data_IF_502218982780
#
_entry.id   IF_502218982780
#
_cell.length_a   1.000
_cell.length_b   1.000
_cell.length_c   1.000
_cell.angle_alpha   90.00
_cell.angle_beta   90.00
_cell.angle_gamma   90.00
#
_symmetry.space_group_name_H-M   'P 1'
#
loop_
_entity.id
_entity.type
_entity.pdbx_description
1 polymer ?
#
# COMPACT_ATOMS: atom_id res chain seq x y z
N UNK A 1 5.28 1.11 -8.72
CA UNK A 1 5.01 2.60 -7.61
C UNK A 1 5.78 3.51 -8.55
N UNK A 2 5.28 5.35 -8.61
CA UNK A 2 6.50 6.49 -8.89
C UNK A 2 7.07 6.49 -7.70
N UNK A 3 6.82 6.87 -7.14
CA UNK A 3 7.97 7.24 -5.89
C UNK A 3 7.67 6.92 -4.27
N UNK A 4 8.45 6.36 -3.29
CA UNK A 4 8.42 6.22 -2.24
C UNK A 4 7.75 6.70 -0.95
N UNK A 5 7.03 6.59 -0.21
CA UNK A 5 6.58 7.84 0.94
C UNK A 5 7.99 7.51 1.99
N UNK A 6 8.02 8.49 2.83
CA UNK A 6 8.84 8.43 4.11
C UNK A 6 7.99 7.82 5.06
N UNK A 7 8.78 7.20 5.62
CA UNK A 7 7.72 6.52 6.99
C UNK A 7 7.81 7.72 8.08
N UNK A 8 7.16 7.69 9.00
CA UNK A 8 7.11 8.32 10.10
C UNK A 8 6.54 7.66 11.32
N UNK A 9 7.12 7.81 12.27
CA UNK A 9 6.91 7.10 13.57
C UNK A 9 5.48 7.68 14.34
N UNK A 10 5.01 7.31 15.00
CA UNK A 10 3.64 7.99 15.69
C UNK A 10 2.78 7.04 16.69
N UNK A 11 2.58 7.67 17.68
CA UNK A 11 2.22 6.59 19.17
C UNK A 11 0.38 5.60 18.34
N UNK A 12 0.07 6.00 17.50
CA UNK A 12 -0.69 4.67 16.96
C UNK A 12 -0.13 3.33 16.99
N UNK A 13 1.78 3.49 16.42
CA UNK A 13 2.41 2.15 16.74
C UNK A 13 2.67 1.80 18.17
N UNK A 14 1.78 2.14 19.37
CA UNK A 14 1.22 1.21 20.85
C UNK A 14 0.56 0.51 20.41
N UNK A 15 -0.57 0.29 19.45
CA UNK A 15 -1.12 -0.58 19.12
C UNK A 15 -0.54 -1.99 19.08
N UNK A 16 0.45 -1.78 17.98
CA UNK A 16 1.57 -2.79 17.34
C UNK A 16 2.20 -3.56 18.17
N UNK A 17 2.66 -2.81 19.33
CA UNK A 17 3.66 -2.90 20.54
C UNK A 17 2.73 -3.83 21.55
N UNK A 18 1.77 -3.65 21.63
CA UNK A 18 0.45 -4.29 22.41
C UNK A 18 0.37 -5.81 22.04
N UNK A 19 0.10 -5.59 21.04
CA UNK A 19 -0.11 -7.22 19.80
C UNK A 19 1.29 -7.73 19.67
N UNK A 20 2.35 -7.28 20.02
CA UNK A 20 3.92 -8.10 20.05
C UNK A 20 3.99 -8.17 21.47
N UNK A 21 3.62 -7.96 22.20
CA UNK A 21 3.74 -8.24 23.98
C UNK A 21 2.68 -8.98 23.87
N UNK A 22 1.45 -9.37 23.75
CA UNK A 22 0.11 -10.17 23.53
C UNK A 22 0.94 -11.61 22.92
N UNK A 23 1.30 -11.61 21.78
CA UNK A 23 1.89 -12.12 20.78
C UNK A 23 3.12 -13.40 21.63
N UNK A 24 3.77 -12.87 21.62
CA UNK A 24 5.16 -13.14 22.83
C UNK A 24 5.32 -13.72 24.03
N UNK A 25 4.72 -12.22 25.07
CA UNK A 25 4.63 -12.83 26.10
C UNK A 25 3.57 -13.61 26.68
N UNK A 26 2.75 -13.65 26.18
CA UNK A 26 1.33 -13.81 26.23
C UNK A 26 0.89 -15.58 25.60
N UNK A 27 0.80 -15.45 24.46
CA UNK A 27 0.47 -16.29 23.61
C UNK A 27 1.84 -17.47 23.15
N UNK A 28 2.73 -17.16 22.95
CA UNK A 28 3.83 -17.94 22.71
C UNK A 28 4.51 -18.77 24.23
N UNK A 29 4.17 -18.41 25.55
CA UNK A 29 4.43 -18.79 26.92
C UNK A 29 3.18 -19.52 27.39
N UNK A 30 1.81 -19.39 26.82
CA UNK A 30 0.56 -20.26 27.20
C UNK A 30 0.96 -21.81 27.61
N UNK A 31 1.90 -22.35 27.04
CA UNK A 31 2.01 -23.64 27.32
C UNK A 31 2.88 -24.01 28.90
N UNK A 32 3.48 -22.93 29.39
CA UNK A 32 4.12 -22.64 30.46
C UNK A 32 3.87 -21.68 31.69
N UNK A 33 2.55 -20.95 31.08
CA UNK A 33 1.76 -19.64 31.87
C UNK A 33 0.72 -20.27 32.83
N UNK A 34 0.25 -21.56 32.57
CA UNK A 34 -1.18 -22.21 33.35
C UNK A 34 -2.00 -21.46 33.23
N UNK A 35 -3.55 -21.03 33.56
CA UNK A 35 -4.40 -20.71 33.35
C UNK A 35 -4.67 -19.10 32.52
N UNK A 36 -5.57 -18.62 32.24
CA UNK A 36 -5.20 -17.74 31.86
C UNK A 36 -5.97 -16.67 32.91
N UNK A 37 -5.03 -15.60 33.23
CA UNK A 37 -5.27 -14.36 33.94
C UNK A 37 -5.13 -13.29 33.87
N UNK A 38 -5.13 -11.84 34.39
CA UNK A 38 -4.42 -10.72 34.03
C UNK A 38 -3.40 -10.41 34.79
N UNK A 39 -2.67 -11.42 35.49
CA UNK A 39 -1.69 -10.88 35.91
C UNK A 39 -0.33 -11.64 34.40
N UNK A 40 -1.01 -12.34 33.86
CA UNK A 40 -0.42 -12.59 32.49
C UNK A 40 0.44 -10.83 31.57
N UNK A 41 0.12 -9.94 32.23
CA UNK A 41 0.20 -9.03 31.24
C UNK A 41 0.99 -7.54 32.54
N UNK A 42 1.30 -8.05 33.28
CA UNK A 42 2.32 -7.43 34.95
C UNK A 42 3.55 -6.74 34.03
N UNK A 43 3.92 -7.50 33.21
CA UNK A 43 5.16 -7.25 32.45
C UNK A 43 5.18 -5.86 31.77
N UNK A 44 4.11 -5.38 31.11
CA UNK A 44 3.66 -4.48 30.46
C UNK A 44 2.42 -3.50 31.03
N UNK A 45 2.44 -2.84 31.85
CA UNK A 45 2.02 -2.05 33.18
C UNK A 45 0.69 -1.41 32.02
N UNK A 46 0.87 -0.66 31.02
CA UNK A 46 0.25 0.07 30.17
C UNK A 46 -1.06 -0.40 29.44
N UNK A 47 -0.89 -1.83 28.86
CA UNK A 47 -1.52 -3.02 28.46
C UNK A 47 -2.22 -3.64 29.29
N UNK A 48 -1.64 -3.94 30.27
CA UNK A 48 -2.77 -4.07 31.67
C UNK A 48 -3.66 -3.81 32.30
N UNK A 49 -3.30 -2.07 32.69
CA UNK A 49 -4.23 -1.40 32.72
C UNK A 49 -5.32 -1.05 31.50
N UNK A 50 -5.20 -1.47 30.25
CA UNK A 50 -6.13 -1.53 28.72
C UNK A 50 -7.21 -2.73 29.24
N UNK A 51 -6.40 -3.79 29.31
CA UNK A 51 -7.10 -5.36 29.85
C UNK A 51 -8.20 -5.33 30.80
N UNK A 52 -7.43 -4.56 32.15
CA UNK A 52 -8.58 -4.59 33.18
C UNK A 52 -9.86 -4.19 32.89
N UNK A 53 -9.60 -2.44 32.29
CA UNK A 53 -10.62 -1.90 31.80
C UNK A 53 -11.82 -2.62 31.08
N UNK A 54 -11.43 -3.27 29.59
CA UNK A 54 -11.72 -4.64 29.23
C UNK A 54 -12.30 -5.03 29.80
N UNK A 55 -12.12 -5.86 31.18
CA UNK A 55 -12.50 -6.57 31.35
C UNK A 55 -13.44 -7.01 32.03
N UNK A 56 -13.79 -5.57 32.74
CA UNK A 56 -15.21 -5.07 33.54
C UNK A 56 -15.70 -4.37 32.57
N UNK A 57 -15.67 -3.79 31.22
CA UNK A 57 -16.35 -3.41 30.14
C UNK A 57 -17.21 -4.60 29.28
N UNK A 58 -18.83 -3.68 29.33
CA UNK A 58 -20.22 -4.41 28.39
C UNK A 58 -19.63 -4.06 27.03
N UNK A 59 -18.84 -3.12 26.80
CA UNK A 59 -18.42 -2.81 25.24
C UNK A 59 -18.01 -3.41 24.27
N UNK A 60 -19.37 -4.05 23.00
CA UNK A 60 -18.75 -5.07 22.55
C UNK A 60 -17.41 -4.83 22.11
N UNK A 61 -16.51 -3.94 21.72
CA UNK A 61 -15.03 -4.21 21.02
C UNK A 61 -13.71 -4.33 22.25
N UNK A 62 -14.65 -4.26 23.82
CA UNK A 62 -13.93 -4.77 24.61
C UNK A 62 -13.77 -6.34 25.12
N UNK A 63 -15.25 -6.63 24.59
CA UNK A 63 -15.52 -8.12 24.72
C UNK A 63 -14.84 -8.82 23.55
N UNK A 64 -14.94 -8.05 22.25
CA UNK A 64 -14.06 -8.36 21.27
C UNK A 64 -12.75 -8.56 21.47
N UNK A 65 -12.00 -7.99 22.21
CA UNK A 65 -10.48 -7.92 22.30
C UNK A 65 -10.07 -8.74 23.07
N UNK A 66 -10.68 -8.29 24.04
CA UNK A 66 -10.25 -9.12 25.67
C UNK A 66 -11.07 -10.99 25.32
N UNK A 67 -12.07 -11.24 24.93
CA UNK A 67 -12.60 -12.62 24.46
C UNK A 67 -11.32 -12.99 23.65
N UNK A 68 -11.42 -12.56 22.42
CA UNK A 68 -10.04 -12.78 21.43
C UNK A 68 -8.79 -13.67 21.81
N UNK A 69 -8.07 -12.92 22.97
CA UNK A 69 -6.89 -12.78 23.04
C UNK A 69 -6.85 -14.28 24.29
N UNK A 70 -8.09 -14.60 24.84
CA UNK A 70 -8.12 -15.16 25.81
C UNK A 70 -8.30 -17.02 25.23
N UNK A 71 -9.25 -16.66 23.80
CA UNK A 71 -9.74 -17.99 23.04
C UNK A 71 -8.56 -18.24 22.25
N UNK A 72 -7.46 -16.87 21.67
CA UNK A 72 -6.17 -17.47 21.22
C UNK A 72 -5.00 -17.97 22.15
N UNK A 73 -5.13 -17.55 23.49
CA UNK A 73 -4.44 -18.19 24.51
C UNK A 73 -4.78 -19.65 24.43
N UNK A 74 -6.31 -20.34 24.61
CA UNK A 74 -6.43 -21.10 25.43
C UNK A 74 -5.93 -22.44 23.90
N UNK A 75 -5.77 -21.75 22.93
CA UNK A 75 -5.86 -22.58 21.87
C UNK A 75 -3.75 -22.88 21.92
N UNK A 76 -2.98 -21.59 21.93
CA UNK A 76 -1.68 -21.46 21.70
C UNK A 76 -1.20 -22.62 23.53
N UNK A 77 -2.05 -22.61 24.58
CA UNK A 77 -1.61 -23.22 25.95
C UNK A 77 -2.00 -25.12 25.21
N UNK A 78 -2.04 -25.69 24.33
CA UNK A 78 -1.96 -26.43 23.42
C UNK A 78 -0.80 -26.94 22.61
N UNK A 79 -0.44 -26.01 22.21
CA UNK A 79 0.17 -26.17 20.63
C UNK A 79 2.18 -26.72 21.43
N UNK A 80 2.46 -27.45 20.41
CA UNK A 80 3.89 -28.07 20.79
C UNK A 80 4.74 -26.51 20.66
N UNK A 81 5.90 -26.99 21.24
CA UNK A 81 7.03 -26.08 21.25
C UNK A 81 7.65 -25.86 19.45
N UNK A 82 7.24 -26.69 18.40
CA UNK A 82 7.60 -26.72 17.44
C UNK A 82 6.71 -25.67 16.43
N UNK A 83 5.42 -25.94 16.81
CA UNK A 83 4.31 -25.28 16.00
C UNK A 83 4.22 -23.49 16.85
N UNK A 84 4.62 -23.88 18.38
CA UNK A 84 5.45 -22.10 18.66
C UNK A 84 6.12 -21.44 17.49
N UNK A 85 7.16 -22.18 17.77
CA UNK A 85 8.59 -21.68 16.97
C UNK A 85 8.10 -21.68 15.41
N UNK A 86 7.11 -22.06 14.79
CA UNK A 86 6.71 -21.86 13.97
C UNK A 86 6.18 -20.50 13.38
N UNK A 87 5.23 -20.72 14.23
CA UNK A 87 4.39 -19.03 14.64
C UNK A 87 4.57 -17.77 14.67
N UNK A 88 6.21 -18.40 15.57
CA UNK A 88 6.60 -17.14 15.68
C UNK A 88 7.62 -16.21 14.45
N UNK A 89 8.29 -17.47 13.40
CA UNK A 89 8.83 -17.00 12.46
C UNK A 89 7.77 -16.58 11.34
N UNK A 90 6.62 -16.99 11.39
CA UNK A 90 5.40 -16.64 10.00
C UNK A 90 5.37 -15.16 11.32
N UNK A 91 5.10 -14.74 11.73
CA UNK A 91 4.43 -13.51 12.91
C UNK A 91 5.49 -12.82 12.57
N UNK A 92 7.07 -12.74 12.98
CA UNK A 92 8.46 -11.99 12.25
C UNK A 92 8.32 -11.56 10.82
N UNK A 93 8.15 -12.89 9.92
CA UNK A 93 8.21 -12.78 8.70
C UNK A 93 7.11 -11.66 7.90
N UNK A 94 6.40 -12.04 8.41
CA UNK A 94 4.64 -11.23 7.96
C UNK A 94 4.80 -9.92 8.44
N UNK A 95 5.75 -9.50 9.28
CA UNK A 95 5.28 -8.38 9.61
C UNK A 95 7.01 -7.39 8.57
N UNK A 96 7.91 -7.66 8.54
CA UNK A 96 8.55 -7.64 7.40
C UNK A 96 8.25 -6.99 6.23
N UNK A 97 7.47 -6.30 6.22
CA UNK A 97 7.18 -5.69 4.02
C UNK A 97 8.32 -5.36 3.78
N UNK A 98 8.92 -4.80 3.71
CA UNK A 98 10.29 -4.59 2.88
C UNK A 98 11.23 -5.91 2.59
N UNK A 99 11.18 -6.78 3.55
CA UNK A 99 11.53 -8.25 2.55
C UNK A 99 10.52 -9.06 1.90
N UNK A 100 9.68 -8.63 2.31
CA UNK A 100 8.15 -9.72 1.53
C UNK A 100 7.98 -8.80 0.45
N UNK A 101 8.70 -7.18 0.33
CA UNK A 101 8.52 -6.82 -1.49
C UNK A 101 9.62 -7.27 -1.89
N UNK A 102 10.75 -7.39 -1.06
CA UNK A 102 11.94 -7.74 -2.34
C UNK A 102 11.81 -9.06 -2.43
N UNK A 103 10.65 -9.99 -2.18
CA UNK A 103 11.15 -11.25 -2.01
C UNK A 103 12.26 -12.06 -1.79
N UNK A 104 12.86 -11.85 -0.62
CA UNK A 104 13.67 -12.10 0.01
C UNK A 104 13.79 -13.31 0.93
N UNK A 105 14.61 -14.43 0.27
CA UNK A 105 14.68 -15.95 0.83
C UNK A 105 14.18 -15.56 2.24
N UNK A 106 15.26 -15.53 2.71
CA UNK A 106 15.42 -15.26 4.75
C UNK A 106 14.00 -15.43 4.77
N UNK A 107 13.00 -15.04 4.31
CA UNK A 107 11.55 -14.99 5.44
C UNK A 107 10.17 -16.16 4.46
N UNK A 108 9.47 -16.67 4.90
CA UNK A 108 8.78 -17.54 4.70
C UNK A 108 7.01 -16.56 5.63
N UNK A 109 6.87 -15.99 4.26
CA UNK A 109 5.45 -15.53 4.94
C UNK A 109 3.93 -16.48 4.98
N UNK A 110 3.25 -16.34 5.93
CA UNK A 110 1.96 -17.27 5.58
C UNK A 110 0.55 -16.39 5.56
N UNK A 111 -0.27 -17.39 5.26
CA UNK A 111 -1.35 -16.68 4.73
C UNK A 111 -2.87 -17.29 5.33
N UNK A 112 -3.66 -16.66 5.55
CA UNK A 112 -4.87 -17.37 6.17
C UNK A 112 -5.57 -19.01 5.87
N UNK A 113 -5.00 -19.02 4.62
CA UNK A 113 -5.38 -20.37 4.10
C UNK A 113 -4.18 -21.61 4.35
N UNK A 114 -3.10 -20.92 4.80
CA UNK A 114 -2.13 -21.80 5.06
C UNK A 114 -2.00 -22.30 6.64
N UNK A 115 -1.97 -20.83 7.32
CA UNK A 115 -2.62 -21.30 9.04
C UNK A 115 -3.61 -22.42 9.07
N UNK A 116 -4.99 -22.20 8.09
CA UNK A 116 -6.36 -23.15 8.38
C UNK A 116 -5.69 -24.75 8.24
N UNK A 117 -4.43 -24.97 7.10
CA UNK A 117 -4.23 -25.93 7.14
C UNK A 117 -3.24 -26.67 8.05
N UNK A 118 -2.49 -25.36 8.66
CA UNK A 118 -1.69 -25.77 10.00
C UNK A 118 -2.87 -25.79 11.43
N UNK A 119 -3.32 -25.18 11.31
CA UNK A 119 -4.22 -25.39 12.51
C UNK A 119 -5.86 -24.20 12.49
N UNK A 120 -6.79 -25.45 11.49
CA UNK A 120 -8.21 -24.41 11.49
C UNK A 120 -8.71 -23.76 13.13
N UNK A 121 -8.98 -24.06 14.00
CA UNK A 121 -9.24 -23.67 15.13
C UNK A 121 -8.47 -22.38 15.66
N UNK A 122 -7.39 -22.03 15.38
CA UNK A 122 -6.29 -20.83 15.37
C UNK A 122 -6.62 -19.92 14.18
N UNK A 123 -6.39 -20.51 13.11
CA UNK A 123 -6.49 -19.77 11.87
C UNK A 123 -8.09 -18.97 11.80
N UNK A 124 -9.31 -19.46 12.17
CA UNK A 124 -10.43 -19.35 12.68
C UNK A 124 -10.58 -17.57 13.34
N UNK A 125 -9.61 -18.19 14.75
CA UNK A 125 -9.93 -17.14 15.68
C UNK A 125 -8.63 -16.22 15.35
N UNK A 126 -7.76 -16.01 14.70
CA UNK A 126 -6.65 -15.25 14.34
C UNK A 126 -7.52 -14.25 12.98
N UNK A 127 -8.36 -15.25 12.28
CA UNK A 127 -8.83 -14.24 11.38
C UNK A 127 -9.49 -13.20 11.52
N UNK A 128 -10.96 -13.84 12.89
CA UNK A 128 -11.72 -12.66 13.13
C UNK A 128 -10.60 -11.54 13.79
N UNK A 129 -10.15 -11.96 15.40
CA UNK A 129 -8.75 -10.91 15.76
C UNK A 129 -8.19 -9.98 14.76
N UNK A 130 -7.54 -10.44 13.86
CA UNK A 130 -6.92 -9.72 12.80
C UNK A 130 -7.72 -8.36 12.26
N UNK A 131 -8.49 -9.28 11.49
CA UNK A 131 -9.74 -8.28 10.42
C UNK A 131 -10.31 -7.34 11.55
N UNK A 132 -10.69 -7.79 12.74
CA UNK A 132 -11.39 -6.80 13.65
C UNK A 132 -10.92 -5.49 14.25
N UNK A 133 -9.48 -5.67 14.00
CA UNK A 133 -9.12 -4.71 15.19
C UNK A 133 -8.74 -3.28 14.44
N UNK A 134 -9.44 -3.06 13.43
CA UNK A 134 -9.68 -1.73 12.58
C UNK A 134 -11.26 -0.97 13.00
N UNK A 135 -12.20 -2.27 13.69
CA UNK A 135 -13.49 -1.89 13.91
C UNK A 135 -13.63 -0.80 14.77
N UNK A 136 -14.67 0.23 14.12
CA UNK A 136 -14.77 1.83 15.29
C UNK A 136 -15.80 1.15 16.17
N UNK A 137 -16.28 -0.16 16.94
CA UNK A 137 -16.32 -0.53 18.11
C UNK A 137 -15.25 -0.83 18.79
N UNK A 138 -13.99 -0.98 18.58
CA UNK A 138 -12.81 -1.19 19.40
C UNK A 138 -12.08 0.30 19.21
N UNK A 139 -11.69 0.93 18.30
CA UNK A 139 -10.77 2.26 18.16
C UNK A 139 -11.68 3.49 18.58
N UNK A 140 -12.78 3.56 18.49
CA UNK A 140 -13.20 4.32 19.60
C UNK A 140 -13.65 4.28 21.18
N UNK A 141 -13.10 3.12 21.77
CA UNK A 141 -12.88 2.93 23.10
C UNK A 141 -11.88 3.87 23.72
N UNK A 142 -12.55 4.80 24.56
CA UNK A 142 -11.57 5.92 25.09
C UNK A 142 -10.41 5.61 26.02
N UNK A 143 -10.47 3.79 26.43
CA UNK A 143 -9.28 3.39 27.07
C UNK A 143 -8.50 3.12 26.51
N UNK A 144 -8.97 2.47 24.88
CA UNK A 144 -8.00 2.02 23.90
C UNK A 144 -6.93 4.17 22.65
N UNK A 145 -8.59 5.03 22.73
CA UNK A 145 -7.76 6.24 22.29
C UNK A 145 -6.94 6.75 22.94
N UNK A 146 -6.76 7.09 23.82
CA UNK A 146 -6.11 7.78 25.03
C UNK A 146 -4.85 7.13 25.33
N UNK A 147 -4.46 5.78 24.90
CA UNK A 147 -3.07 5.10 24.56
C UNK A 147 -2.62 5.66 23.12
N UNK A 148 -3.23 5.20 22.17
CA UNK A 148 -3.17 4.77 20.93
C UNK A 148 -2.79 6.05 19.96
N UNK A 149 -3.73 7.12 20.43
CA UNK A 149 -3.94 8.58 19.80
C UNK A 149 -4.90 8.08 18.33
N UNK A 150 -4.88 9.04 17.25
CA UNK A 150 -6.02 9.39 16.53
C UNK A 150 -5.45 9.37 14.73
N UNK A 151 -6.22 8.54 14.23
CA UNK A 151 -5.42 8.15 12.64
C UNK A 151 -5.75 9.47 12.21
N UNK A 152 -6.18 10.44 12.37
CA UNK A 152 -6.06 12.16 12.05
C UNK A 152 -5.32 13.05 12.15
N UNK A 153 -4.55 12.32 13.37
CA UNK A 153 -3.67 13.13 14.10
C UNK A 153 -1.94 12.55 13.23
N UNK A 154 -1.83 11.01 13.00
CA UNK A 154 -1.06 10.38 12.69
C UNK A 154 -1.06 10.80 10.59
N UNK A 155 -2.63 11.17 9.59
CA UNK A 155 -2.77 11.30 8.53
C UNK A 155 -2.14 12.78 8.20
N UNK A 156 -2.09 13.80 9.32
CA UNK A 156 -1.78 15.22 9.35
C UNK A 156 -0.44 14.88 9.45
N UNK A 157 -0.04 14.71 10.43
CA UNK A 157 1.75 14.75 10.35
C UNK A 157 2.33 13.81 9.45
N UNK A 158 2.09 13.03 8.66
CA UNK A 158 2.02 11.84 7.04
C UNK A 158 2.10 12.97 6.08
N UNK A 159 1.29 13.49 5.90
CA UNK A 159 1.31 14.50 4.83
C UNK A 159 1.86 16.04 4.82
N UNK A 160 2.44 16.04 5.90
CA UNK A 160 3.36 17.07 6.21
C UNK A 160 4.37 16.83 5.83
N UNK A 161 4.66 15.24 6.18
CA UNK A 161 6.33 14.93 5.73
C UNK A 161 6.54 14.32 4.18
N UNK A 162 5.32 13.65 3.77
CA UNK A 162 5.21 13.46 2.33
C UNK A 162 4.37 14.40 1.55
N UNK A 163 4.92 15.61 1.34
CA UNK A 163 3.98 16.32 0.84
C UNK A 163 3.76 16.74 -0.80
N UNK A 164 4.02 15.68 -1.64
CA UNK A 164 4.05 15.64 -2.91
C UNK A 164 2.96 16.45 -3.36
N UNK A 165 1.98 16.18 -2.63
CA UNK A 165 0.68 16.06 -3.53
C UNK A 165 -0.19 14.99 -4.33
N UNK A 166 0.43 14.12 -4.30
CA UNK A 166 0.13 13.17 -5.92
C UNK A 166 0.04 11.67 -5.11
N UNK A 167 -0.87 10.46 -6.15
CA UNK A 167 -0.52 9.95 -4.98
C UNK A 167 0.47 8.65 -5.69
N UNK A 168 1.24 8.16 -5.15
CA UNK A 168 2.71 7.52 -5.38
C UNK A 168 2.65 6.78 -6.17
N UNK A 169 1.32 6.26 -6.36
CA UNK A 169 0.69 4.56 -7.36
C UNK A 169 0.55 5.07 -8.57
N UNK A 170 -0.49 6.25 -9.13
CA UNK A 170 -0.61 6.28 -10.06
C UNK A 170 -0.02 7.91 -10.14
N UNK A 171 0.51 8.77 -9.81
CA UNK A 171 0.74 9.92 -10.46
C UNK A 171 -0.44 10.78 -10.82
N UNK A 172 -1.65 10.27 -10.51
CA UNK A 172 -2.39 11.05 -12.15
C UNK A 172 -3.70 11.89 -10.24
N UNK A 173 -4.00 11.01 -9.77
CA UNK A 173 -4.77 11.75 -8.67
C UNK A 173 -4.23 12.06 -7.39
N UNK A 174 -4.73 13.38 -7.07
CA UNK A 174 -3.73 13.88 -6.05
C UNK A 174 -4.21 13.46 -4.42
N UNK A 175 -3.41 13.78 -3.48
CA UNK A 175 -3.84 13.09 -2.26
C UNK A 175 -3.95 14.07 -1.53
N UNK A 176 -4.97 14.06 -0.42
CA UNK A 176 -6.11 15.42 0.35
C UNK A 176 -4.70 15.61 1.25
N UNK A 177 -3.80 16.67 0.69
CA UNK A 177 -3.16 17.29 2.20
C UNK A 177 -3.75 17.95 3.11
N UNK A 178 -2.86 19.53 3.75
CA UNK A 178 -3.28 19.37 4.88
C UNK A 178 -4.28 20.60 5.42
N UNK A 179 -4.92 21.33 3.99
CA UNK A 179 -6.18 22.25 3.88
C UNK A 179 -7.40 21.24 3.84
N UNK A 180 -7.32 19.94 3.67
CA UNK A 180 -8.31 19.15 3.48
C UNK A 180 -9.17 18.98 4.91
N UNK A 181 -10.47 18.82 5.04
CA UNK A 181 -11.03 18.27 6.35
C UNK A 181 -11.22 16.63 6.55
N UNK A 182 -11.25 16.10 5.16
CA UNK A 182 -10.61 14.67 4.81
C UNK A 182 -9.66 14.16 4.64
N UNK A 183 -9.38 12.98 4.83
CA UNK A 183 -8.37 12.07 4.58
C UNK A 183 -8.72 11.12 3.90
N UNK A 184 -7.42 10.59 3.04
CA UNK A 184 -7.68 9.52 2.11
C UNK A 184 -8.10 7.99 3.17
N UNK A 185 -8.05 7.30 2.65
CA UNK A 185 -8.20 6.22 3.22
C UNK A 185 -7.02 5.45 3.49
N UNK A 186 -6.53 4.46 4.67
CA UNK A 186 -5.21 3.40 4.86
C UNK A 186 -5.38 2.40 3.64
N UNK A 187 -4.89 2.09 2.39
CA UNK A 187 -4.63 1.09 2.10
C UNK A 187 -4.25 0.18 3.14
N UNK A 188 -4.58 -1.27 2.88
CA UNK A 188 -3.75 -2.46 3.55
C UNK A 188 -2.98 -3.26 2.24
N UNK A 189 -1.67 -2.59 2.26
CA UNK A 189 -0.68 -2.98 0.74
C UNK A 189 -0.57 -4.51 0.61
N UNK A 190 -0.38 -5.15 1.61
CA UNK A 190 -0.61 -6.58 1.83
C UNK A 190 -2.31 -6.87 2.46
N UNK A 191 -3.22 -7.46 1.54
CA UNK A 191 -4.62 -7.34 1.96
C UNK A 191 -4.98 -8.01 3.43
N UNK A 192 -5.60 -7.34 4.33
CA UNK A 192 -5.74 -8.05 5.34
C UNK A 192 -6.69 -9.16 5.34
N UNK A 193 -7.58 -9.33 4.14
CA UNK A 193 -8.60 -10.35 3.85
C UNK A 193 -7.67 -11.75 3.73
N UNK A 194 -6.41 -11.61 3.18
CA UNK A 194 -5.51 -12.90 2.99
C UNK A 194 -3.80 -13.11 3.57
N UNK A 195 -3.46 -11.85 4.34
CA UNK A 195 -2.78 -12.00 5.35
C UNK A 195 -3.17 -12.29 6.75
N UNK A 196 -2.24 -12.99 7.75
CA UNK A 196 -2.49 -12.66 9.34
C UNK A 196 -1.23 -11.52 9.59
N UNK A 197 -1.59 -10.91 10.83
CA UNK A 197 -0.24 -10.59 11.59
C UNK A 197 0.13 -9.23 11.39
N UNK A 198 -0.27 -8.18 10.01
CA UNK A 198 0.07 -7.32 9.49
C UNK A 198 -0.55 -6.36 9.54
N UNK A 199 -1.96 -6.35 10.22
CA UNK A 199 -2.91 -5.61 9.46
C UNK A 199 -3.27 -4.73 10.20
N UNK A 200 -2.31 -4.08 11.45
CA UNK A 200 -2.24 -3.11 12.30
C UNK A 200 -0.54 -2.76 12.00
N UNK A 201 0.22 -3.37 11.39
CA UNK A 201 0.98 -2.49 10.91
C UNK A 201 1.01 -1.21 10.51
N UNK A 202 2.42 -0.31 10.64
CA UNK A 202 1.69 1.26 10.23
C UNK A 202 2.48 1.01 8.27
N UNK A 203 3.90 0.14 8.69
CA UNK A 203 4.59 -0.38 7.19
C UNK A 203 3.60 -1.23 6.22
N UNK A 204 2.72 -1.54 6.94
CA UNK A 204 1.35 -2.00 5.68
C UNK A 204 0.41 -0.93 5.46
N UNK A 205 0.33 -0.14 6.14
CA UNK A 205 -1.09 0.71 5.98
C UNK A 205 -0.54 2.35 5.28
N UNK A 206 -0.46 2.42 3.96
CA UNK A 206 -0.80 3.23 2.78
C UNK A 206 -1.86 4.54 2.75
N UNK A 207 -1.52 5.33 3.09
CA UNK A 207 -2.48 6.28 2.39
C UNK A 207 -2.00 6.44 0.68
N UNK A 208 -3.42 5.95 0.26
CA UNK A 208 -3.47 6.01 -1.65
C UNK A 208 -4.90 6.54 -2.02
N UNK A 209 -4.69 7.35 -3.13
CA UNK A 209 -6.03 7.60 -3.29
C UNK A 209 -7.40 6.57 -3.76
N UNK A 210 -8.85 7.22 -3.98
CA UNK A 210 -9.56 6.04 -4.48
C UNK A 210 -9.67 5.01 -5.57
N UNK A 211 -9.01 5.67 -6.78
CA UNK A 211 -9.04 4.98 -8.15
C UNK A 211 -7.83 3.89 -7.23
N UNK A 212 -6.81 4.16 -7.14
CA UNK A 212 -5.71 3.04 -6.92
C UNK A 212 -6.04 1.80 -5.62
N UNK A 213 -6.82 2.67 -4.35
CA UNK A 213 -7.14 1.65 -3.77
C UNK A 213 -8.67 0.75 -3.66
N UNK A 214 -9.39 1.67 -4.19
CA UNK A 214 -10.89 1.06 -3.84
C UNK A 214 -11.31 0.72 -5.26
N UNK A 215 -10.68 1.01 -6.48
CA UNK A 215 -11.36 0.84 -7.89
C UNK A 215 -10.22 -0.10 -8.18
N UNK A 216 -8.86 -0.12 -8.88
CA UNK A 216 -8.05 -0.83 -9.44
C UNK A 216 -7.25 -1.74 -8.18
N UNK A 217 -6.80 -1.66 -7.36
CA UNK A 217 -6.56 -2.43 -6.65
C UNK A 217 -6.90 -3.62 -5.89
N UNK A 218 -8.60 -2.96 -5.37
CA UNK A 218 -9.45 -3.75 -4.45
C UNK A 218 -8.42 -5.08 -3.20
N UNK A 219 -8.50 -5.92 -3.24
CA UNK A 219 -7.65 -6.99 -2.58
C UNK A 219 -6.71 -7.60 -3.22
N UNK A 220 -6.65 -7.49 -4.69
CA UNK A 220 -5.14 -7.86 -5.47
C UNK A 220 -3.88 -8.05 -4.60
N UNK A 221 -3.80 -9.01 -4.76
CA UNK A 221 -2.42 -9.34 -3.86
C UNK A 221 -1.22 -9.02 -4.48
N UNK A 222 -0.03 -8.30 -4.17
CA UNK A 222 1.05 -7.84 -4.55
C UNK A 222 1.85 -8.31 -4.68
N UNK A 223 2.36 -9.61 -3.22
CA UNK A 223 3.85 -10.12 -3.83
C UNK A 223 2.81 -11.64 -4.43
N UNK A 224 1.93 -12.26 -4.26
CA UNK A 224 1.67 -13.39 -4.68
C UNK A 224 -0.08 -13.54 -6.04
N UNK A 225 0.73 -13.85 -7.26
CA UNK A 225 -0.04 -14.33 -8.41
C UNK A 225 0.23 -15.63 -8.93
N UNK A 226 -0.77 -16.69 -8.37
CA UNK A 226 -0.10 -18.19 -7.98
C UNK A 226 -0.47 -18.48 -9.83
N UNK A 227 -2.01 -17.85 -10.61
CA UNK A 227 -1.95 -18.46 -11.60
C UNK A 227 -1.80 -17.66 -13.13
N UNK A 228 -0.06 -17.60 -12.42
CA UNK A 228 0.64 -16.40 -13.39
C UNK A 228 1.65 -17.37 -14.05
N UNK A 229 1.34 -17.63 -15.58
CA UNK A 229 2.33 -18.58 -16.22
C UNK A 229 4.36 -18.27 -15.70
N UNK A 230 4.21 -16.94 -15.59
CA UNK A 230 5.90 -16.17 -15.87
C UNK A 230 6.42 -16.57 -14.49
N UNK A 231 4.88 -16.68 -13.42
CA UNK A 231 5.97 -17.06 -11.89
C UNK A 231 5.77 -18.62 -11.39
N UNK A 232 5.81 -19.54 -12.73
CA UNK A 232 5.74 -20.86 -12.02
C UNK A 232 6.88 -21.04 -11.44
N UNK A 233 8.08 -21.00 -11.65
CA UNK A 233 9.20 -21.27 -11.17
C UNK A 233 9.17 -20.95 -9.89
N UNK A 234 8.77 -19.36 -9.66
CA UNK A 234 8.74 -18.84 -7.88
C UNK A 234 7.52 -19.29 -7.18
N UNK A 235 6.49 -20.39 -7.98
CA UNK A 235 5.37 -20.71 -7.25
C UNK A 235 4.17 -19.51 -7.66
N UNK A 236 3.74 -18.45 -8.25
CA UNK A 236 3.39 -17.21 -7.65
C UNK A 236 4.38 -16.57 -7.02
N UNK A 237 4.98 -16.36 -6.73
CA UNK A 237 5.81 -15.29 -5.07
C UNK A 237 6.59 -14.07 -6.31
N UNK A 238 6.36 -12.74 -6.10
CA UNK A 238 6.40 -12.36 -6.91
C UNK A 238 7.22 -11.10 -6.23
N UNK A 239 7.99 -9.84 -6.61
CA UNK A 239 8.62 -8.88 -6.22
C UNK A 239 7.79 -7.42 -6.31
N UNK A 240 7.73 -6.44 -5.41
CA UNK A 240 6.54 -5.48 -5.39
C UNK A 240 7.39 -4.35 -5.35
N UNK A 241 6.94 -2.54 -5.19
CA UNK A 241 7.57 -1.51 -4.73
C UNK A 241 7.06 -1.68 -3.16
N UNK A 242 8.22 -1.78 -2.63
CA UNK A 242 7.52 -1.25 -0.49
C UNK A 242 6.92 0.19 -1.01
N UNK A 243 5.95 0.42 -0.09
CA UNK A 243 5.79 2.10 0.31
C UNK A 243 5.96 3.20 0.14
N UNK A 244 7.15 2.18 1.53
CA UNK A 244 8.04 3.45 2.39
C UNK A 244 9.63 2.76 2.11
N UNK A 245 10.23 4.12 1.53
CA UNK A 245 11.56 3.46 1.53
C UNK A 245 12.53 4.58 1.02
N UNK A 246 13.83 4.36 1.84
CA UNK A 246 14.90 5.43 1.79
C UNK A 246 15.94 4.99 0.46
N UNK A 247 15.64 4.20 -0.15
CA UNK A 247 16.01 4.17 -1.56
C UNK A 247 15.07 4.67 -2.58
N UNK A 248 15.88 5.64 -3.05
CA UNK A 248 15.61 6.89 -4.14
C UNK A 248 15.53 5.68 -5.72
N UNK A 249 14.19 5.21 -6.00
CA UNK A 249 14.33 4.92 -7.86
C UNK A 249 13.84 6.20 -8.43
N UNK A 250 13.91 5.77 -9.42
CA UNK A 250 13.41 6.68 -10.91
C UNK A 250 12.25 5.75 -11.98
N UNK A 251 11.38 5.83 -12.20
CA UNK A 251 10.86 5.14 -13.12
C UNK A 251 10.86 5.96 -14.47
N UNK A 252 10.97 5.51 -15.61
CA UNK A 252 11.40 6.42 -16.72
C UNK A 252 9.84 5.92 -17.84
N UNK A 253 8.83 6.18 -17.79
CA UNK A 253 8.04 5.97 -19.06
C UNK A 253 8.40 6.32 -20.37
N UNK A 254 8.27 4.97 -21.09
CA UNK A 254 8.36 5.48 -22.57
C UNK A 254 6.86 5.23 -23.01
N UNK A 255 6.77 6.38 -24.43
CA UNK A 255 5.83 6.37 -25.24
C UNK A 255 6.02 5.45 -26.48
N UNK A 256 5.29 5.30 -27.47
CA UNK A 256 5.05 5.25 -29.00
C UNK A 256 4.09 5.42 -29.28
N UNK A 257 4.04 6.38 -30.47
CA UNK A 257 2.58 6.54 -31.14
C UNK A 257 2.86 5.92 -32.70
N UNK A 258 1.53 5.13 -32.83
CA UNK A 258 1.48 4.80 -34.63
C UNK A 258 0.95 5.76 -35.38
N UNK A 259 -0.19 6.67 -34.75
CA UNK A 259 -0.93 7.20 -35.72
C UNK A 259 0.10 8.48 -36.01
N UNK A 260 -0.95 8.97 -36.87
CA UNK A 260 -0.64 10.18 -37.94
C UNK A 260 -1.59 11.69 -37.41
N UNK A 261 -2.90 11.36 -37.02
CA UNK A 261 -3.59 12.29 -36.90
C UNK A 261 -3.95 12.22 -35.28
N UNK A 262 -3.77 12.71 -34.35
CA UNK A 262 -4.23 12.73 -32.76
C UNK A 262 -5.59 13.10 -32.60
N UNK A 263 -6.50 13.49 -33.41
CA UNK A 263 -7.75 14.17 -33.14
C UNK A 263 -8.73 12.80 -32.96
N UNK A 264 -8.67 11.42 -33.26
CA UNK A 264 -9.05 10.20 -33.51
C UNK A 264 -8.13 9.19 -32.23
N UNK A 265 -7.24 9.37 -31.94
CA UNK A 265 -6.23 8.35 -31.37
C UNK A 265 -6.94 7.78 -30.78
N UNK A 266 -6.90 6.27 -30.32
CA UNK A 266 -7.08 4.80 -29.54
C UNK A 266 -6.30 4.47 -28.76
N UNK A 267 -6.37 4.07 -27.70
CA UNK A 267 -5.56 3.48 -26.64
C UNK A 267 -4.32 2.20 -27.34
N UNK A 268 -4.90 2.20 -28.61
CA UNK A 268 -4.33 1.25 -29.02
C UNK A 268 -3.65 1.36 -30.25
N UNK A 269 -3.75 2.89 -30.69
CA UNK A 269 -1.84 3.08 -31.22
C UNK A 269 -1.02 4.10 -30.37
N UNK A 270 -1.07 3.31 -28.99
CA UNK A 270 -0.16 3.87 -28.06
C UNK A 270 0.61 2.46 -27.15
N UNK A 271 1.94 2.67 -27.68
CA UNK A 271 2.89 1.51 -27.25
C UNK A 271 3.26 2.02 -26.01
N UNK A 272 3.17 1.23 -24.93
CA UNK A 272 3.64 1.74 -23.93
C UNK A 272 4.80 1.12 -23.01
N UNK A 273 6.02 1.24 -22.19
CA UNK A 273 6.67 0.31 -21.60
C UNK A 273 7.10 1.82 -20.38
N UNK A 274 7.52 0.69 -19.26
CA UNK A 274 8.59 1.49 -18.32
C UNK A 274 9.44 0.73 -17.76
N UNK A 275 10.50 1.28 -17.89
CA UNK A 275 12.07 1.29 -16.73
C UNK A 275 12.57 1.93 -15.54
N UNK A 276 13.33 1.44 -14.92
CA UNK A 276 14.85 0.83 -15.69
C UNK A 276 14.49 -0.73 -15.52
N UNK A 277 15.23 -1.50 -16.25
CA UNK A 277 14.99 -3.45 -16.19
C UNK A 277 15.54 -3.74 -15.08
N UNK A 278 16.03 -3.18 -14.33
CA UNK A 278 16.11 -4.08 -13.00
C UNK A 278 15.31 -3.76 -11.79
N UNK A 279 13.91 -3.08 -12.84
CA UNK A 279 13.04 -3.01 -11.80
C UNK A 279 11.46 -3.56 -12.53
N UNK A 280 12.37 -3.99 -13.56
CA UNK A 280 10.84 -4.91 -14.46
C UNK A 280 10.13 -6.00 -13.80
N UNK A 281 10.31 -6.29 -12.39
CA UNK A 281 8.98 -7.12 -11.72
C UNK A 281 8.62 -6.60 -10.91
N UNK A 282 8.92 -5.86 -10.11
CA UNK A 282 8.39 -4.57 -9.50
C UNK A 282 7.19 -3.85 -10.57
N UNK A 283 7.75 -3.31 -11.43
CA UNK A 283 6.99 -2.43 -12.89
C UNK A 283 5.61 -3.48 -12.89
N UNK A 284 6.02 -5.06 -13.17
CA UNK A 284 4.94 -5.68 -14.07
C UNK A 284 3.90 -5.96 -12.97
N UNK A 285 4.35 -6.23 -11.46
CA UNK A 285 3.66 -5.69 -10.08
C UNK A 285 3.19 -4.64 -10.62
N UNK A 286 3.42 -3.34 -10.27
CA UNK A 286 2.63 -2.13 -10.48
C UNK A 286 1.76 -2.16 -11.43
N UNK A 287 1.90 -2.24 -12.77
CA UNK A 287 0.81 -2.60 -13.66
C UNK A 287 -0.38 -3.57 -13.17
N UNK A 288 0.24 -4.58 -12.94
CA UNK A 288 -1.25 -5.65 -12.75
C UNK A 288 -1.90 -5.16 -11.38
N UNK A 289 -1.26 -4.74 -10.45
CA UNK A 289 -2.41 -4.07 -8.98
C UNK A 289 -3.04 -2.94 -9.67
N UNK A 290 -2.49 -1.85 -10.14
CA UNK A 290 -2.99 -0.57 -10.38
C UNK A 290 -3.43 0.00 -11.48
N UNK A 291 -3.43 -1.01 -12.72
CA UNK A 291 -4.18 -0.84 -14.31
C UNK A 291 -3.34 0.45 -14.76
N UNK A 292 -1.75 0.39 -14.93
CA UNK A 292 -1.22 1.09 -14.78
C UNK A 292 -0.83 1.70 -16.52
N UNK A 293 -1.00 0.84 -17.64
CA UNK A 293 -1.11 1.33 -18.77
C UNK A 293 -2.04 1.19 -19.51
N UNK A 294 -3.29 0.94 -18.87
CA UNK A 294 -4.68 1.05 -19.06
C UNK A 294 -4.72 2.46 -19.15
N UNK A 295 -4.52 2.90 -17.70
CA UNK A 295 -5.36 4.50 -17.10
C UNK A 295 -3.83 5.29 -17.97
N UNK A 296 -3.00 4.69 -18.35
CA UNK A 296 -2.44 6.24 -18.69
C UNK A 296 -2.36 6.02 -20.20
N UNK A 297 -2.76 5.45 -20.99
CA UNK A 297 -3.09 5.30 -22.65
C UNK A 297 -4.53 5.95 -22.25
N UNK A 298 -5.49 5.62 -21.57
CA UNK A 298 -6.81 6.61 -21.51
C UNK A 298 -6.70 8.47 -21.38
N UNK A 299 -5.60 8.31 -20.44
CA UNK A 299 -5.62 9.79 -19.98
C UNK A 299 -4.74 10.25 -21.19
N UNK A 300 -3.51 9.50 -22.19
CA UNK A 300 -3.25 10.20 -23.37
C UNK A 300 -4.49 10.49 -24.36
N UNK A 301 -4.94 9.72 -24.44
CA UNK A 301 -6.16 9.95 -25.43
C UNK A 301 -7.37 10.70 -24.75
N UNK A 302 -7.74 11.13 -23.69
CA UNK A 302 -8.69 12.18 -23.00
C UNK A 302 -8.46 13.45 -23.91
N UNK A 303 -10.56 13.78 -24.08
CA UNK A 303 -10.14 14.99 -24.58
C UNK A 303 -9.86 16.21 -23.73
N UNK A 304 -9.80 16.55 -22.37
CA UNK A 304 -9.18 17.37 -21.66
C UNK A 304 -7.70 17.12 -20.84
N UNK A 305 -7.48 16.00 -21.77
CA UNK A 305 -5.91 15.37 -21.10
C UNK A 305 -5.15 15.38 -22.13
N UNK A 306 -4.68 14.17 -22.99
CA UNK A 306 -3.43 14.52 -24.36
C UNK A 306 -4.25 15.01 -25.07
N UNK A 307 -5.26 14.68 -25.52
CA UNK A 307 -5.68 15.60 -26.60
C UNK A 307 -5.18 16.86 -25.75
N UNK A 308 -5.63 17.44 -24.99
CA UNK A 308 -5.63 18.83 -24.53
C UNK A 308 -4.25 19.46 -24.32
N UNK A 309 -3.26 18.97 -24.30
CA UNK A 309 -2.03 18.73 -24.08
C UNK A 309 -1.23 19.34 -26.07
N UNK A 310 -1.66 18.13 -26.63
CA UNK A 310 -0.94 18.48 -28.25
C UNK A 310 -1.93 20.01 -28.32
N UNK A 311 -2.99 20.34 -28.03
CA UNK A 311 -3.59 21.54 -28.28
C UNK A 311 -2.96 22.72 -27.89
N UNK A 312 -2.65 22.74 -26.42
CA UNK A 312 -2.08 23.27 -25.70
C UNK A 312 -0.65 24.13 -26.94
N UNK A 313 0.30 23.26 -26.99
CA UNK A 313 1.32 23.41 -27.92
C UNK A 313 1.06 24.04 -28.80
N UNK A 314 0.26 23.37 -30.01
CA UNK A 314 -0.81 23.69 -31.05
C UNK A 314 -1.03 25.35 -31.02
N UNK A 315 -2.03 25.94 -30.20
CA UNK A 315 -2.18 27.01 -29.55
C UNK A 315 -1.46 28.10 -29.46
N UNK A 316 -0.67 27.90 -28.32
CA UNK A 316 0.07 28.78 -27.33
C UNK A 316 1.40 29.07 -28.48
N UNK A 317 1.61 27.97 -29.34
CA UNK A 317 2.61 27.88 -29.97
C UNK A 317 2.51 29.49 -31.09
N UNK A 318 1.07 29.68 -31.64
CA UNK A 318 0.54 30.41 -32.43
C UNK A 318 0.85 31.88 -31.66
N UNK A 319 -0.12 31.72 -30.22
CA UNK A 319 0.07 32.60 -29.39
C UNK A 319 1.41 33.45 -29.00
N UNK A 320 1.99 32.75 -29.31
CA UNK A 320 3.73 33.84 -28.97
C UNK A 320 4.42 33.92 -30.47
N UNK A 321 3.93 33.37 -31.53
CA UNK A 321 4.49 33.64 -32.90
C UNK A 321 5.92 32.70 -32.97
N UNK A 322 5.62 31.56 -31.43
CA UNK A 322 6.81 30.11 -32.01
C UNK A 322 6.16 29.29 -33.47
N UNK A 323 7.14 28.20 -33.24
CA UNK A 323 6.73 27.30 -34.21
C UNK A 323 6.30 26.35 -32.92
N UNK A 324 5.29 25.09 -33.30
CA UNK A 324 4.72 24.30 -32.26
C UNK A 324 6.19 23.40 -31.62
N UNK A 325 7.60 23.11 -32.60
CA UNK A 325 8.98 22.52 -32.29
C UNK A 325 9.32 23.09 -31.12
N UNK A 326 9.32 24.87 -31.43
CA UNK A 326 10.09 26.03 -30.21
C UNK A 326 9.42 25.34 -29.01
N UNK A 327 8.01 25.83 -29.24
CA UNK A 327 7.22 25.81 -28.21
C UNK A 327 7.34 24.57 -27.25
N UNK A 328 6.71 23.77 -27.88
CA UNK A 328 7.41 22.41 -27.53
C UNK A 328 8.51 22.51 -26.60
N UNK A 329 10.17 22.48 -26.91
CA UNK A 329 10.82 22.51 -26.08
C UNK A 329 10.81 23.00 -25.18
N UNK A 330 10.91 24.21 -24.77
CA UNK A 330 10.61 25.04 -23.30
C UNK A 330 9.06 24.17 -22.39
N UNK A 331 8.18 23.36 -23.06
CA UNK A 331 7.47 22.83 -22.19
C UNK A 331 7.82 21.84 -21.77
N UNK A 332 9.09 20.89 -22.96
CA UNK A 332 9.55 19.37 -22.18
C UNK A 332 10.38 19.59 -20.73
N UNK A 333 11.15 20.89 -20.86
CA UNK A 333 12.25 21.33 -20.26
C UNK A 333 11.26 21.57 -18.68
N UNK A 334 10.19 22.53 -18.93
CA UNK A 334 8.70 22.48 -17.65
C UNK A 334 8.56 21.48 -17.17
N UNK A 335 8.07 20.16 -17.98
CA UNK A 335 7.86 18.87 -17.28
C UNK A 335 8.88 18.63 -16.95
N UNK A 336 9.83 18.08 -17.33
CA UNK A 336 11.01 17.61 -16.25
C UNK A 336 11.53 18.49 -14.77
N UNK A 337 11.46 19.70 -14.91
CA UNK A 337 11.44 19.76 -13.59
C UNK A 337 10.53 19.82 -12.82
N UNK A 338 9.27 19.99 -13.08
CA UNK A 338 7.87 19.94 -12.28
C UNK A 338 6.81 18.46 -12.48
N UNK A 339 7.80 17.54 -12.59
CA UNK A 339 6.86 15.63 -13.09
C UNK A 339 5.83 15.56 -12.66
N UNK A 340 5.43 16.30 -11.19
CA UNK A 340 4.12 16.12 -10.44
C UNK A 340 3.12 17.16 -10.92
N UNK A 341 3.44 18.16 -11.39
CA UNK A 341 2.27 18.89 -11.74
C UNK A 341 1.77 19.18 -13.04
N UNK A 342 0.59 19.34 -13.57
CA UNK A 342 -0.44 18.80 -14.21
C UNK A 342 -0.28 17.07 -15.24
N UNK A 343 0.40 16.42 -14.19
CA UNK A 343 0.72 15.15 -14.92
C UNK A 343 1.80 14.90 -15.84
N UNK A 344 2.90 16.35 -16.02
CA UNK A 344 3.95 16.08 -16.38
C UNK A 344 4.66 15.05 -16.45
N UNK A 345 4.90 14.32 -15.65
CA UNK A 345 5.59 13.13 -15.76
C UNK A 345 5.28 12.29 -16.98
N UNK A 346 4.04 11.78 -17.05
CA UNK A 346 3.11 11.28 -18.27
C UNK A 346 2.98 12.23 -19.06
N UNK A 347 2.84 13.42 -19.21
CA UNK A 347 2.53 14.57 -20.83
C UNK A 347 4.13 14.58 -21.25
N UNK A 348 5.59 14.90 -20.70
CA UNK A 348 6.51 14.67 -20.88
C UNK A 348 6.62 13.50 -21.98
N UNK A 349 6.32 11.94 -21.85
CA UNK A 349 6.70 10.80 -22.82
C UNK A 349 6.03 11.25 -23.90
N UNK A 350 4.59 11.80 -23.55
CA UNK A 350 3.25 11.73 -24.47
C UNK A 350 3.81 12.29 -25.21
N UNK A 351 4.09 13.81 -24.96
CA UNK A 351 4.48 14.52 -26.30
C UNK A 351 5.72 14.33 -26.54
N UNK A 352 6.42 13.84 -26.23
CA UNK A 352 8.16 13.52 -27.13
C UNK A 352 7.40 12.11 -28.02
N UNK A 353 6.51 11.25 -27.47
CA UNK A 353 6.05 10.69 -28.56
C UNK A 353 5.38 11.32 -29.32
N UNK A 354 4.62 12.02 -29.53
CA UNK A 354 4.03 13.09 -30.76
C UNK A 354 4.76 13.68 -31.59
N UNK A 355 5.51 14.40 -31.26
CA UNK A 355 6.86 14.71 -31.85
C UNK A 355 7.53 13.78 -32.57
N UNK A 356 7.73 12.41 -32.32
CA UNK A 356 8.40 11.50 -32.33
C UNK A 356 7.52 11.02 -34.19
N UNK A 357 6.11 11.25 -34.09
CA UNK A 357 5.97 10.49 -34.86
C UNK A 357 5.06 11.65 -35.69
N UNK A 358 5.55 12.68 -35.55
CA UNK A 358 5.48 14.13 -36.87
C UNK A 358 4.37 14.88 -36.45
N UNK A 359 3.85 14.96 -35.37
CA UNK A 359 2.31 15.22 -34.98
C UNK A 359 2.42 16.98 -35.10
N UNK A 360 3.45 17.14 -34.72
CA UNK A 360 3.33 19.19 -34.38
C UNK A 360 4.20 19.74 -36.04
N UNK A 361 4.20 18.81 -37.17
CA UNK A 361 5.29 18.86 -38.28
C UNK A 361 4.52 19.80 -39.48
N UNK A 362 3.48 20.33 -38.90
CA UNK A 362 2.30 20.45 -39.93
C UNK A 362 2.50 22.01 -40.04
#
# INVERSE_FOLDING_TARGET
>A
MLFPYVYIPHPMEIMKHFLDFIFYEVWCKAPESGPYDLALFDDMPELKELMESFHYSDAKGADFFNGHIERIYQIFSTLSAHQISQLISWYEANNNLEKICCNDPSIAIVRYKDLEAFHTGLARQLTAFFKGLYSQDLLNLSALREKISQIEDHYKKFIMKNNSGKCPFCGIMDIKGIYHSKREAYDHYLPKSIYPFNSINFKNLVPACHECNSTYKLSKDPVFKPKDPLLSATKGIRKAFYPYADRSYQIKLQLDLKCKDWSDITPEDIEFSAGPDELKEEISTWNDVYGIEERYKAKCCGENDGKGWIREVVDESQNYGLSPLEYLDGKLKTAENDPWVDDNFLKKPFLQACQKAGLFGK
#
